data_IF_992595145743
#
_entry.id   IF_992595145743
#
_cell.length_a   1.000
_cell.length_b   1.000
_cell.length_c   1.000
_cell.angle_alpha   90.00
_cell.angle_beta   90.00
_cell.angle_gamma   90.00
#
_symmetry.space_group_name_H-M   'P 1'
#
loop_
_entity.id
_entity.type
_entity.pdbx_description
1 polymer ?
#
# COMPACT_ATOMS: atom_id res chain seq x y z
N UNK A 1 9.53 -1.07 -21.82
CA UNK A 1 9.49 -2.14 -22.55
C UNK A 1 10.60 -3.01 -22.50
N UNK A 2 10.16 -4.23 -21.63
CA UNK A 2 11.22 -5.44 -21.34
C UNK A 2 10.87 -6.37 -22.80
N UNK A 3 11.93 -6.50 -23.65
CA UNK A 3 11.99 -7.66 -24.71
C UNK A 3 12.54 -8.83 -23.82
N UNK A 4 11.84 -9.72 -24.13
CA UNK A 4 12.38 -11.07 -23.55
C UNK A 4 12.88 -11.38 -24.54
N UNK A 5 14.23 -11.67 -25.29
CA UNK A 5 14.99 -12.41 -26.16
C UNK A 5 15.06 -14.20 -25.98
N UNK A 6 14.57 -14.45 -26.58
CA UNK A 6 14.78 -16.52 -26.13
C UNK A 6 16.27 -16.04 -26.66
N UNK A 7 17.20 -16.76 -26.33
CA UNK A 7 18.44 -17.63 -26.99
C UNK A 7 18.44 -18.75 -27.04
N UNK A 8 18.64 -18.66 -28.60
CA UNK A 8 18.45 -20.07 -29.58
C UNK A 8 19.81 -20.79 -29.12
N UNK A 9 19.19 -22.02 -28.69
CA UNK A 9 20.67 -22.93 -28.21
C UNK A 9 21.06 -23.77 -29.69
N UNK A 10 22.26 -23.56 -30.18
CA UNK A 10 22.71 -24.15 -31.14
C UNK A 10 22.94 -25.97 -30.58
N UNK A 11 22.55 -26.67 -31.45
CA UNK A 11 22.28 -28.15 -31.49
C UNK A 11 23.75 -28.57 -31.54
N UNK A 12 24.27 -29.18 -31.43
CA UNK A 12 25.56 -29.93 -31.59
C UNK A 12 24.92 -31.86 -31.69
N UNK A 13 25.33 -32.45 -32.46
CA UNK A 13 24.54 -33.45 -32.42
C UNK A 13 25.74 -35.17 -31.74
N UNK A 14 25.16 -35.36 -31.04
CA UNK A 14 25.81 -36.72 -30.26
C UNK A 14 24.74 -37.62 -29.33
N UNK A 15 24.88 -39.04 -29.73
CA UNK A 15 23.95 -39.91 -29.81
C UNK A 15 23.84 -40.24 -27.90
N UNK A 16 22.43 -40.76 -27.96
CA UNK A 16 21.84 -41.60 -27.05
C UNK A 16 22.16 -41.78 -25.59
N UNK A 17 21.07 -40.93 -24.67
CA UNK A 17 20.40 -42.10 -23.63
C UNK A 17 19.12 -41.07 -23.07
N UNK A 18 18.48 -41.13 -22.58
CA UNK A 18 16.86 -41.27 -21.84
C UNK A 18 16.47 -39.58 -21.65
N UNK A 19 16.35 -38.73 -22.00
CA UNK A 19 15.94 -37.27 -21.79
C UNK A 19 14.37 -37.37 -21.33
N UNK A 20 14.84 -36.83 -19.83
CA UNK A 20 13.76 -36.04 -18.82
C UNK A 20 14.06 -34.80 -19.75
N UNK A 21 12.67 -34.55 -20.07
CA UNK A 21 12.08 -33.30 -19.93
C UNK A 21 11.64 -32.48 -19.03
N UNK A 22 12.92 -31.67 -18.04
CA UNK A 22 12.70 -30.77 -17.13
C UNK A 22 12.06 -29.32 -17.82
N UNK A 23 11.03 -29.53 -17.95
CA UNK A 23 10.08 -28.61 -18.52
C UNK A 23 10.10 -27.28 -17.25
N UNK A 24 11.36 -26.36 -17.74
CA UNK A 24 11.57 -25.12 -16.76
C UNK A 24 9.98 -24.32 -16.89
N UNK A 25 8.98 -23.99 -16.75
CA UNK A 25 8.28 -23.14 -16.94
C UNK A 25 8.89 -22.01 -16.29
N UNK A 26 9.46 -21.06 -17.17
CA UNK A 26 9.83 -19.78 -16.53
C UNK A 26 8.26 -18.87 -16.47
N UNK A 27 7.82 -19.22 -15.20
CA UNK A 27 6.81 -18.24 -14.66
C UNK A 27 7.28 -16.57 -15.00
N UNK A 28 7.12 -16.12 -15.94
CA UNK A 28 6.97 -14.42 -16.25
C UNK A 28 5.84 -14.05 -15.17
N UNK A 29 6.54 -13.87 -14.40
CA UNK A 29 5.18 -12.57 -12.72
C UNK A 29 5.24 -11.72 -13.59
N UNK A 30 4.39 -11.47 -14.45
CA UNK A 30 3.68 -9.91 -14.59
C UNK A 30 4.27 -8.73 -14.01
N UNK A 31 4.31 -7.80 -13.97
CA UNK A 31 4.46 -6.71 -12.47
C UNK A 31 3.84 -6.25 -12.63
N UNK A 32 2.39 -5.62 -12.48
CA UNK A 32 1.38 -4.82 -12.08
C UNK A 32 1.64 -3.68 -12.08
N UNK A 33 1.54 -2.88 -12.89
CA UNK A 33 1.93 -1.26 -12.52
C UNK A 33 1.13 -0.42 -11.76
N UNK A 34 1.43 -0.50 -10.78
CA UNK A 34 0.59 0.76 -10.25
C UNK A 34 -0.62 1.33 -10.59
N UNK A 35 -0.60 2.03 -11.49
CA UNK A 35 -1.86 2.66 -12.24
C UNK A 35 -2.66 1.31 -12.47
N UNK A 36 -2.69 0.48 -12.89
CA UNK A 36 -3.27 -0.72 -13.45
C UNK A 36 -3.41 -1.66 -12.35
N UNK A 37 -3.46 -1.63 -10.67
CA UNK A 37 -3.65 -2.12 -9.81
C UNK A 37 -5.10 -2.27 -9.31
N UNK A 38 -5.65 -3.16 -9.04
CA UNK A 38 -6.70 -2.90 -7.82
C UNK A 38 -6.61 -2.72 -6.77
N UNK A 39 -6.86 -1.88 -6.08
CA UNK A 39 -7.10 -1.24 -5.21
C UNK A 39 -7.43 -1.65 -4.31
N UNK A 40 -9.16 -2.46 -4.50
CA UNK A 40 -10.12 -3.05 -3.53
C UNK A 40 -9.52 -4.46 -3.44
N UNK A 41 -8.59 -5.00 -4.28
CA UNK A 41 -8.22 -6.73 -4.57
C UNK A 41 -7.19 -6.25 -3.17
N UNK A 42 -5.71 -5.35 -3.55
CA UNK A 42 -4.76 -5.40 -2.83
C UNK A 42 -5.06 -5.09 -1.45
N UNK A 43 -6.58 -4.19 -1.07
CA UNK A 43 -6.56 -3.39 0.21
C UNK A 43 -7.11 -5.20 0.75
N UNK A 44 -7.39 -5.51 0.35
CA UNK A 44 -8.27 -7.15 1.26
C UNK A 44 -7.25 -7.65 1.76
N UNK A 45 -6.14 -8.00 1.16
CA UNK A 45 -5.24 -8.51 1.43
C UNK A 45 -3.84 -7.94 2.46
N UNK A 46 -3.49 -6.32 2.10
CA UNK A 46 -2.44 -5.51 2.69
C UNK A 46 -2.96 -5.09 3.87
N UNK A 47 -4.41 -4.89 4.29
CA UNK A 47 -4.92 -4.58 5.15
C UNK A 47 -6.49 -4.58 5.20
N UNK A 48 -6.69 -5.60 6.10
CA UNK A 48 -8.28 -6.02 6.14
C UNK A 48 -9.09 -5.03 7.30
N UNK A 49 -10.65 -5.21 6.88
CA UNK A 49 -11.15 -4.34 7.69
C UNK A 49 -11.18 -4.39 9.52
N UNK A 50 -11.35 -3.35 9.57
CA UNK A 50 -10.98 -3.70 11.22
C UNK A 50 -12.45 -3.20 11.70
N UNK A 51 -13.41 -3.74 12.92
CA UNK A 51 -14.44 -3.36 13.39
C UNK A 51 -14.24 -1.79 14.25
N UNK A 52 -15.49 -1.04 13.61
CA UNK A 52 -15.42 0.60 14.43
C UNK A 52 -14.19 1.78 14.43
N UNK A 53 -13.77 1.21 12.89
CA UNK A 53 -13.15 2.68 11.99
C UNK A 53 -14.24 3.46 11.95
N UNK A 54 -13.55 4.72 12.11
CA UNK A 54 -14.07 5.79 12.52
C UNK A 54 -13.51 6.48 11.04
N UNK A 55 -12.48 6.56 9.78
CA UNK A 55 -11.82 7.05 9.06
C UNK A 55 -11.06 6.01 7.83
N UNK A 56 -11.30 5.69 7.22
CA UNK A 56 -10.75 4.72 6.17
C UNK A 56 -10.36 5.21 5.27
N UNK A 57 -9.62 5.11 4.55
CA UNK A 57 -9.44 5.27 2.51
C UNK A 57 -8.48 4.32 2.08
N UNK A 58 -8.28 4.03 1.01
CA UNK A 58 -7.72 3.65 -0.32
C UNK A 58 -7.64 3.91 -1.38
N UNK A 59 -6.18 3.66 -2.29
CA UNK A 59 -5.96 4.55 -3.12
C UNK A 59 -4.68 4.84 -3.60
N UNK A 60 -4.42 5.11 -4.57
CA UNK A 60 -3.09 5.45 -5.64
C UNK A 60 -2.81 7.08 -5.57
N UNK A 61 -1.75 7.01 -5.07
CA UNK A 61 -0.76 8.72 -4.90
C UNK A 61 -0.09 8.66 -6.27
N UNK A 62 -0.80 9.06 -7.36
CA UNK A 62 -0.28 9.08 -8.88
C UNK A 62 0.70 10.23 -9.41
N UNK A 63 0.89 11.24 -8.04
CA UNK A 63 1.40 12.81 -8.43
C UNK A 63 1.87 12.87 -6.94
N UNK A 64 2.45 14.18 -7.03
CA UNK A 64 2.51 14.73 -5.56
C UNK A 64 1.49 15.63 -4.72
N UNK A 65 0.45 15.53 -5.37
CA UNK A 65 -0.68 16.23 -4.70
C UNK A 65 -1.31 15.49 -3.50
N UNK A 66 -1.72 16.44 -2.52
CA UNK A 66 -2.57 15.82 -1.15
C UNK A 66 -3.80 15.18 -1.31
N UNK A 67 -3.88 13.66 -0.86
CA UNK A 67 -5.23 13.48 -0.49
C UNK A 67 -5.58 13.69 0.55
N UNK A 68 -6.50 14.10 0.80
CA UNK A 68 -7.22 14.65 1.83
C UNK A 68 -8.26 13.94 2.44
N UNK A 69 -8.60 13.16 3.57
CA UNK A 69 -10.02 12.49 4.06
C UNK A 69 -10.18 13.01 5.61
N UNK A 70 -11.42 13.24 5.96
CA UNK A 70 -11.54 13.80 7.09
C UNK A 70 -13.47 13.36 7.16
N UNK A 71 -13.15 12.76 8.81
CA UNK A 71 -14.55 12.43 9.80
C UNK A 71 -14.63 13.64 10.52
N UNK A 72 -16.15 13.78 10.66
CA UNK A 72 -16.57 14.51 11.94
C UNK A 72 -16.91 14.14 13.08
N UNK A 73 -16.98 14.75 13.87
CA UNK A 73 -17.94 14.25 15.36
C UNK A 73 -17.28 12.92 15.44
N UNK A 74 -15.82 13.14 15.47
CA UNK A 74 -15.04 11.41 16.32
C UNK A 74 -15.26 12.13 17.39
N UNK A 75 -15.82 10.65 18.00
CA UNK A 75 -15.72 10.90 19.75
C UNK A 75 -14.50 11.08 20.23
N UNK A 76 -14.26 11.69 22.07
CA UNK A 76 -12.85 11.58 22.46
C UNK A 76 -12.71 9.96 22.85
N UNK A 77 -11.31 10.05 22.69
CA UNK A 77 -10.58 8.55 23.25
C UNK A 77 -9.86 8.23 22.58
N UNK A 78 -9.03 6.71 22.67
CA UNK A 78 -7.55 6.45 21.93
C UNK A 78 -7.90 5.68 20.81
N UNK A 79 -7.04 6.34 19.70
CA UNK A 79 -7.38 5.50 18.33
C UNK A 79 -5.89 5.02 17.92
N UNK A 80 -5.96 4.10 16.76
CA UNK A 80 -4.57 3.55 16.23
C UNK A 80 -4.90 3.89 15.20
N UNK A 81 -4.09 4.51 14.32
CA UNK A 81 -3.81 4.39 13.01
C UNK A 81 -3.02 3.24 12.56
N UNK A 82 -3.43 2.94 11.46
CA UNK A 82 -2.79 1.75 10.92
C UNK A 82 -2.91 2.31 9.20
N UNK A 83 -1.47 2.09 8.88
CA UNK A 83 -1.18 2.65 7.74
C UNK A 83 -0.60 1.80 6.70
N UNK A 84 -0.30 1.12 5.77
CA UNK A 84 0.16 0.37 4.66
C UNK A 84 0.44 0.52 3.49
N UNK A 85 1.86 0.92 2.60
CA UNK A 85 1.97 1.36 1.00
C UNK A 85 2.86 0.22 0.56
N UNK A 86 2.47 0.35 -1.20
CA UNK A 86 3.08 -0.50 -2.01
C UNK A 86 3.44 0.21 -2.80
N UNK A 87 5.11 -0.16 -3.48
CA UNK A 87 5.45 0.35 -5.16
C UNK A 87 6.25 1.00 -4.63
N UNK A 88 7.18 1.02 -4.08
CA UNK A 88 8.45 1.82 -3.51
C UNK A 88 8.30 3.05 -2.88
N UNK A 89 9.73 3.54 -2.17
CA UNK A 89 9.72 4.77 -1.69
C UNK A 89 8.56 4.75 -0.23
N UNK A 90 8.55 6.27 -0.44
CA UNK A 90 7.64 6.16 1.41
C UNK A 90 6.57 6.84 1.28
N UNK A 91 5.57 6.79 2.13
CA UNK A 91 4.11 7.48 1.87
C UNK A 91 4.16 8.36 2.89
N UNK A 92 3.85 9.29 3.23
CA UNK A 92 3.46 10.17 4.66
C UNK A 92 1.86 10.16 4.77
N UNK A 93 1.51 10.21 6.57
CA UNK A 93 -0.10 10.22 6.57
C UNK A 93 0.22 11.23 7.81
N UNK A 94 -0.37 12.69 7.46
CA UNK A 94 -0.39 13.60 8.46
C UNK A 94 -1.73 13.68 9.11
N UNK A 95 -1.92 13.35 10.39
CA UNK A 95 -3.03 14.12 11.20
C UNK A 95 -3.54 15.09 11.72
N UNK A 96 -4.27 15.65 11.62
CA UNK A 96 -4.99 16.77 11.99
C UNK A 96 -5.99 16.62 13.07
N UNK A 97 -6.75 16.77 14.07
CA UNK A 97 -7.08 17.64 14.68
C UNK A 97 -8.13 18.82 15.43
N UNK A 98 -9.20 19.06 14.36
CA UNK A 98 -9.79 20.42 14.54
C UNK A 98 -8.71 21.50 14.17
N UNK A 99 -7.98 21.49 12.82
CA UNK A 99 -6.78 21.74 11.87
C UNK A 99 -5.51 22.08 12.79
N UNK A 100 -5.30 21.01 14.03
CA UNK A 100 -4.27 20.52 14.65
C UNK A 100 -3.60 19.65 14.14
N UNK A 101 -2.24 19.81 14.02
CA UNK A 101 -1.43 18.33 14.02
C UNK A 101 -1.26 17.54 15.32
N UNK A 102 -1.08 16.72 15.06
CA UNK A 102 -1.84 15.49 16.28
C UNK A 102 -0.52 14.31 16.25
N UNK A 103 -0.17 13.99 14.90
CA UNK A 103 0.32 12.60 14.65
C UNK A 103 0.79 12.81 12.80
N UNK A 104 2.31 12.50 12.90
CA UNK A 104 2.46 11.52 11.44
C UNK A 104 3.01 10.07 11.16
N UNK A 105 2.94 9.60 10.54
CA UNK A 105 3.00 8.14 10.25
C UNK A 105 3.67 8.33 8.80
N UNK A 106 5.19 7.43 8.85
CA UNK A 106 5.84 7.50 7.54
C UNK A 106 5.72 5.72 7.39
N UNK A 107 5.72 5.43 6.29
CA UNK A 107 5.21 4.14 6.01
C UNK A 107 6.59 4.31 4.36
N UNK A 108 7.25 3.00 5.15
CA UNK A 108 7.69 2.27 4.03
C UNK A 108 6.40 1.61 2.82
N UNK A 109 7.08 1.65 1.48
CA UNK A 109 5.54 1.13 0.55
C UNK A 109 6.42 -0.16 0.03
N UNK A 110 6.69 -1.02 0.94
CA UNK A 110 7.19 -2.49 0.56
C UNK A 110 5.87 -3.60 0.86
N UNK A 111 4.33 -3.05 1.40
CA UNK A 111 3.66 -3.70 1.92
C UNK A 111 3.64 -3.83 3.55
N UNK A 112 4.70 -3.24 4.61
CA UNK A 112 4.90 -3.61 5.59
C UNK A 112 3.67 -2.66 6.49
N UNK A 113 2.76 -2.73 7.68
CA UNK A 113 2.31 -2.00 8.38
C UNK A 113 2.53 -1.25 9.29
N UNK A 114 2.40 -0.25 9.49
CA UNK A 114 3.06 0.96 10.50
C UNK A 114 2.04 1.50 10.98
N UNK A 115 2.03 1.81 12.57
CA UNK A 115 1.13 2.32 13.22
C UNK A 115 1.81 3.40 14.04
N UNK A 116 -0.05 4.43 14.25
CA UNK A 116 0.74 5.37 14.81
C UNK A 116 -0.38 5.61 16.09
N UNK A 117 -0.32 6.31 17.44
CA UNK A 117 -1.01 6.54 18.35
C UNK A 117 -1.94 7.70 18.24
N UNK A 118 -3.04 7.77 18.37
CA UNK A 118 -3.64 9.25 18.65
C UNK A 118 -4.62 9.13 19.55
N UNK A 119 -4.73 10.43 20.29
CA UNK A 119 -5.47 10.71 21.64
C UNK A 119 -6.60 11.87 20.82
N UNK A 120 -7.73 11.73 20.74
CA UNK A 120 -8.46 12.55 20.66
C UNK A 120 -9.34 13.47 21.95
N UNK A 121 -9.19 14.41 22.38
CA UNK A 121 -9.00 15.25 24.24
C UNK A 121 -10.90 14.80 24.08
N UNK A 122 -11.38 15.64 23.03
CA UNK A 122 -12.68 16.43 22.83
C UNK A 122 -13.14 15.92 21.57
N UNK A 123 -14.67 15.55 21.23
CA UNK A 123 -14.94 15.24 19.91
C UNK A 123 -14.93 16.27 19.20
N UNK A 124 -14.43 15.92 18.20
CA UNK A 124 -13.73 17.08 16.45
C UNK A 124 -13.76 16.24 15.33
N UNK A 125 -13.52 17.03 14.09
CA UNK A 125 -13.23 16.32 12.96
C UNK A 125 -11.80 15.93 12.96
N UNK A 126 -11.32 14.97 12.40
CA UNK A 126 -9.75 14.60 12.23
C UNK A 126 -10.05 14.34 11.08
N UNK A 127 -8.74 14.73 10.36
CA UNK A 127 -8.64 14.80 8.98
C UNK A 127 -6.96 13.95 8.80
N UNK A 128 -7.26 13.41 7.79
CA UNK A 128 -5.15 12.39 7.50
C UNK A 128 -5.21 12.82 6.23
N UNK A 129 -4.31 13.58 5.71
CA UNK A 129 -3.44 13.74 4.57
C UNK A 129 -2.50 12.99 4.36
N UNK A 130 -2.83 12.30 3.00
CA UNK A 130 -2.06 11.45 2.46
C UNK A 130 -1.41 11.73 1.31
N UNK A 131 0.28 11.97 1.30
CA UNK A 131 1.04 12.14 0.30
C UNK A 131 2.43 11.52 0.00
N UNK A 132 3.15 11.38 -0.94
CA UNK A 132 4.79 11.38 -1.38
C UNK A 132 5.27 11.79 -2.51
N UNK A 133 6.31 12.13 -2.77
CA UNK A 133 7.37 12.14 -3.53
C UNK A 133 7.65 11.07 -4.16
N UNK A 134 7.36 10.22 -3.87
CA UNK A 134 7.93 8.60 -4.70
C UNK A 134 7.07 8.05 -5.77
N UNK A 135 6.07 8.96 -6.08
CA UNK A 135 4.82 8.31 -6.81
C UNK A 135 4.95 8.09 -8.16
N UNK A 136 4.59 6.59 -8.40
CA UNK A 136 3.67 6.02 -7.67
C UNK A 136 3.26 5.12 -7.21
N UNK A 137 1.94 5.53 -6.59
CA UNK A 137 2.30 4.64 -5.03
C UNK A 137 0.72 3.99 -5.30
N UNK A 138 0.35 2.59 -4.63
CA UNK A 138 -0.92 2.10 -3.48
C UNK A 138 -0.92 2.11 -2.01
N UNK A 139 -1.70 2.97 -1.48
CA UNK A 139 -2.07 2.93 -0.01
C UNK A 139 -3.05 2.64 0.56
N UNK A 140 -3.38 2.54 1.77
CA UNK A 140 -4.33 2.32 2.24
C UNK A 140 -4.13 2.27 3.71
N UNK A 141 -5.08 2.93 4.71
CA UNK A 141 -5.04 2.94 5.87
C UNK A 141 -6.39 3.19 6.91
N UNK A 142 -6.44 3.02 7.79
CA UNK A 142 -7.44 2.84 8.90
C UNK A 142 -7.48 3.67 9.81
N UNK A 143 -8.62 4.55 10.74
CA UNK A 143 -8.32 4.98 12.18
C UNK A 143 -9.53 4.54 12.94
N UNK A 144 -8.80 3.44 14.09
CA UNK A 144 -10.10 3.01 14.85
C UNK A 144 -9.45 2.96 16.21
N UNK A 145 -10.24 2.71 17.74
CA UNK A 145 -10.71 3.08 18.17
C UNK A 145 -9.45 1.95 18.68
N UNK A 146 -8.24 2.18 19.47
CA UNK A 146 -7.30 1.75 19.92
C UNK A 146 -8.15 0.52 21.38
N UNK A 147 -7.62 -0.72 21.56
CA UNK A 147 -7.99 -2.03 22.06
C UNK A 147 -7.00 -1.91 23.32
#
# INVERSE_FOLDING_TARGET
MAECSPAMPRVLSGSAAAALLLLAATACSSVVSIENADVPAWKATALPPVSGAVLEDSGKILNRDRIIREAANVPAGRYTLTVTCDGGGKAFFAVTLAGKDVADAGAACNGSRETAKITVTDPGTVEISTSSVDAPLIYAYHLAPSR
#
